data_IF_516089564832
#
_entry.id   IF_516089564832
#
_cell.length_a   1.000
_cell.length_b   1.000
_cell.length_c   1.000
_cell.angle_alpha   90.00
_cell.angle_beta   90.00
_cell.angle_gamma   90.00
#
_symmetry.space_group_name_H-M   'P 1'
#
loop_
_entity.id
_entity.type
_entity.pdbx_description
1 polymer ?
#
# COMPACT_ATOMS: atom_id res chain seq x y z
N UNK A 1 -77.82 -39.55 -16.87
CA UNK A 1 -76.62 -40.36 -17.49
C UNK A 1 -75.71 -40.20 -15.65
N UNK A 2 -76.20 -41.07 -14.78
CA UNK A 2 -75.03 -41.31 -13.78
C UNK A 2 -73.81 -41.59 -14.08
N UNK A 3 -72.79 -40.88 -14.32
CA UNK A 3 -71.59 -41.03 -14.13
C UNK A 3 -70.97 -41.64 -12.60
N UNK A 4 -70.77 -42.96 -12.91
CA UNK A 4 -70.34 -43.53 -11.67
C UNK A 4 -68.19 -43.58 -11.49
N UNK A 5 -68.35 -42.74 -10.45
CA UNK A 5 -67.22 -42.13 -10.08
C UNK A 5 -66.40 -43.47 -9.11
N UNK A 6 -65.62 -44.17 -10.10
CA UNK A 6 -64.86 -45.04 -9.59
C UNK A 6 -63.50 -44.38 -8.11
N UNK A 7 -63.78 -44.91 -7.27
CA UNK A 7 -62.44 -44.60 -6.10
C UNK A 7 -61.67 -45.20 -6.74
N UNK A 8 -60.05 -44.22 -6.24
CA UNK A 8 -59.10 -44.46 -6.44
C UNK A 8 -58.76 -46.28 -5.18
N UNK A 9 -57.89 -46.48 -6.06
CA UNK A 9 -57.64 -48.01 -4.76
C UNK A 9 -56.45 -48.10 -4.13
N UNK A 10 -56.29 -48.83 -3.00
CA UNK A 10 -55.29 -48.41 -1.79
C UNK A 10 -53.89 -48.36 -2.50
N UNK A 11 -53.66 -49.97 -3.36
CA UNK A 11 -52.28 -49.58 -4.14
C UNK A 11 -51.64 -48.42 -4.89
N UNK A 12 -52.68 -47.53 -6.12
CA UNK A 12 -52.82 -46.42 -6.59
C UNK A 12 -52.34 -45.08 -5.95
N UNK A 13 -53.02 -45.22 -4.66
CA UNK A 13 -52.71 -44.02 -3.81
C UNK A 13 -51.29 -44.94 -2.98
N UNK A 14 -50.75 -45.93 -2.47
CA UNK A 14 -49.42 -46.47 -2.65
C UNK A 14 -48.53 -45.85 -2.99
N UNK A 15 -48.66 -46.00 -4.37
CA UNK A 15 -47.85 -46.03 -5.56
C UNK A 15 -47.94 -44.48 -5.62
N UNK A 16 -48.50 -43.64 -5.94
CA UNK A 16 -48.39 -42.41 -6.05
C UNK A 16 -47.95 -41.36 -4.84
N UNK A 17 -48.03 -42.04 -3.86
CA UNK A 17 -46.99 -41.18 -1.94
C UNK A 17 -45.73 -41.76 -2.36
N UNK A 18 -45.35 -42.97 -2.68
CA UNK A 18 -43.83 -43.16 -3.01
C UNK A 18 -43.27 -43.13 -4.26
N UNK A 19 -43.64 -41.98 -5.48
CA UNK A 19 -43.02 -41.36 -6.36
C UNK A 19 -43.65 -40.00 -5.88
N UNK A 20 -44.02 -39.43 -4.98
CA UNK A 20 -44.03 -38.15 -4.32
C UNK A 20 -42.91 -37.67 -3.53
N UNK A 21 -42.45 -38.84 -2.29
CA UNK A 21 -41.49 -38.86 -1.75
C UNK A 21 -40.28 -38.52 -2.10
N UNK A 22 -39.98 -39.62 -3.72
CA UNK A 22 -38.63 -39.43 -4.40
C UNK A 22 -38.49 -38.20 -5.54
N UNK A 23 -39.46 -37.69 -5.85
CA UNK A 23 -39.65 -36.33 -5.98
C UNK A 23 -39.12 -35.31 -5.17
N UNK A 24 -40.16 -35.78 -3.92
CA UNK A 24 -39.37 -34.26 -2.98
C UNK A 24 -37.94 -34.23 -2.48
N UNK A 25 -37.75 -35.61 -2.57
CA UNK A 25 -36.04 -36.07 -2.54
C UNK A 25 -34.87 -35.60 -3.47
N UNK A 26 -35.15 -35.88 -4.98
CA UNK A 26 -34.84 -35.29 -5.61
C UNK A 26 -34.93 -34.22 -5.47
N UNK A 27 -36.33 -33.61 -6.03
CA UNK A 27 -35.94 -31.74 -5.33
C UNK A 27 -35.14 -31.16 -4.29
N UNK A 28 -35.31 -32.18 -2.69
CA UNK A 28 -34.72 -30.97 -1.90
C UNK A 28 -32.89 -31.57 -1.88
N UNK A 29 -32.72 -32.51 -2.44
CA UNK A 29 -31.03 -32.70 -2.67
C UNK A 29 -30.78 -31.55 -3.94
N UNK A 30 -31.45 -31.51 -4.94
CA UNK A 30 -31.27 -30.50 -5.99
C UNK A 30 -31.20 -29.21 -5.13
N UNK A 31 -32.22 -28.25 -4.20
CA UNK A 31 -32.26 -27.51 -4.04
C UNK A 31 -30.89 -27.20 -2.80
N UNK A 32 -30.61 -27.71 -2.07
CA UNK A 32 -29.33 -28.21 -1.18
C UNK A 32 -28.13 -27.70 -1.84
N UNK A 33 -27.86 -28.27 -3.05
CA UNK A 33 -26.74 -28.31 -3.98
C UNK A 33 -26.74 -26.46 -4.71
N UNK A 34 -28.30 -26.36 -4.76
CA UNK A 34 -28.04 -24.41 -5.57
C UNK A 34 -27.82 -23.73 -4.19
N UNK A 35 -28.19 -24.28 -2.84
CA UNK A 35 -28.03 -23.05 -1.78
C UNK A 35 -26.49 -22.85 -1.67
N UNK A 36 -25.79 -24.37 -1.66
CA UNK A 36 -24.59 -24.49 -1.27
C UNK A 36 -23.85 -23.98 -2.59
N UNK A 37 -23.90 -23.97 -3.47
CA UNK A 37 -22.95 -22.98 -4.77
C UNK A 37 -23.52 -21.45 -4.54
N UNK A 38 -24.78 -21.13 -4.27
CA UNK A 38 -25.25 -19.72 -4.24
C UNK A 38 -24.32 -18.96 -2.62
N UNK A 39 -24.18 -20.03 -2.05
CA UNK A 39 -23.32 -19.41 -0.74
C UNK A 39 -22.41 -19.27 -1.10
N UNK A 40 -21.64 -20.00 -1.90
CA UNK A 40 -20.11 -20.57 -2.26
C UNK A 40 -20.09 -18.99 -3.03
N UNK A 41 -20.84 -18.54 -4.09
CA UNK A 41 -20.27 -17.59 -5.10
C UNK A 41 -20.61 -16.02 -4.02
N UNK A 42 -21.51 -15.81 -3.59
CA UNK A 42 -21.84 -14.68 -2.55
C UNK A 42 -21.00 -14.75 -1.57
N UNK A 43 -19.76 -15.60 -0.88
CA UNK A 43 -18.65 -15.24 -0.39
C UNK A 43 -17.93 -14.94 -1.36
N UNK A 44 -17.22 -15.42 -2.19
CA UNK A 44 -16.59 -15.35 -3.28
C UNK A 44 -16.70 -13.52 -4.07
N UNK A 45 -17.97 -13.11 -4.00
CA UNK A 45 -18.00 -12.23 -4.50
C UNK A 45 -17.71 -10.71 -2.97
N UNK A 46 -17.93 -11.47 -2.42
CA UNK A 46 -17.81 -10.34 -0.88
C UNK A 46 -16.51 -10.13 -1.10
N UNK A 47 -15.88 -11.31 -0.82
CA UNK A 47 -14.20 -11.26 -0.44
C UNK A 47 -13.65 -10.63 -1.79
N UNK A 48 -13.99 -10.41 -2.76
CA UNK A 48 -13.56 -9.48 -4.18
C UNK A 48 -13.69 -8.45 -3.80
N UNK A 49 -14.97 -8.33 -3.48
CA UNK A 49 -15.11 -6.57 -2.74
C UNK A 49 -14.42 -5.87 -2.17
N UNK A 50 -13.75 -6.34 -1.04
CA UNK A 50 -12.89 -6.01 -0.18
C UNK A 50 -11.54 -6.01 -0.39
N UNK A 51 -11.54 -6.92 -1.47
CA UNK A 51 -10.12 -6.76 -2.02
C UNK A 51 -9.92 -5.52 -2.94
N UNK A 52 -11.01 -5.22 -3.93
CA UNK A 52 -10.89 -4.50 -4.73
C UNK A 52 -10.91 -2.94 -4.16
N UNK A 53 -11.87 -2.90 -2.63
CA UNK A 53 -11.09 -1.58 -1.86
C UNK A 53 -9.93 -1.34 -1.22
N UNK A 54 -9.57 -2.23 -1.05
CA UNK A 54 -7.86 -2.48 -0.61
C UNK A 54 -7.10 -1.90 -1.47
N UNK A 55 -7.20 -2.87 -3.04
CA UNK A 55 -6.42 -2.67 -4.03
C UNK A 55 -6.88 -0.89 -4.51
N UNK A 56 -7.35 -0.67 -4.44
CA UNK A 56 -7.48 0.71 -5.00
C UNK A 56 -7.22 2.15 -3.88
N UNK A 57 -7.22 1.29 -2.76
CA UNK A 57 -6.39 2.53 -1.82
C UNK A 57 -4.68 2.55 -1.86
N UNK A 58 -4.40 0.99 -2.14
CA UNK A 58 -2.84 1.24 -2.09
C UNK A 58 -2.36 1.70 -3.57
N UNK A 59 -3.41 1.77 -4.75
CA UNK A 59 -3.30 2.44 -6.05
C UNK A 59 -3.38 3.94 -5.64
N UNK A 60 -4.40 4.46 -4.74
CA UNK A 60 -4.28 5.71 -4.58
C UNK A 60 -2.84 6.22 -3.80
N UNK A 61 -2.54 5.55 -2.75
CA UNK A 61 -1.29 5.81 -1.87
C UNK A 61 -0.20 5.92 -2.99
N UNK A 62 0.20 4.95 -3.80
CA UNK A 62 1.31 5.17 -4.77
C UNK A 62 0.97 5.93 -5.84
N UNK A 63 0.05 6.60 -5.91
CA UNK A 63 -0.40 8.11 -6.90
C UNK A 63 0.25 8.87 -6.22
N UNK A 64 -0.24 9.03 -5.20
CA UNK A 64 0.35 10.10 -3.93
C UNK A 64 1.84 10.49 -3.89
N UNK A 65 2.41 9.20 -3.72
CA UNK A 65 3.63 8.92 -3.46
C UNK A 65 4.53 10.60 -3.49
N UNK A 66 5.57 10.56 -3.04
CA UNK A 66 5.84 11.58 -3.21
C UNK A 66 5.57 12.98 -3.24
N UNK A 67 4.39 13.50 -2.54
CA UNK A 67 3.40 14.82 -2.65
C UNK A 67 4.06 15.67 -1.74
N UNK A 68 4.27 16.26 -1.63
CA UNK A 68 4.58 17.65 -0.86
C UNK A 68 5.87 17.38 0.11
N UNK A 69 6.92 15.99 -0.40
CA UNK A 69 8.01 15.93 -0.03
C UNK A 69 9.07 17.26 0.36
N UNK A 70 10.21 17.03 0.81
CA UNK A 70 11.25 18.13 0.32
C UNK A 70 12.35 17.28 -0.37
N UNK A 71 12.78 18.28 -0.96
CA UNK A 71 14.04 17.47 -1.63
C UNK A 71 15.42 18.03 -1.30
N UNK A 72 15.54 19.14 -0.63
CA UNK A 72 16.74 19.53 0.14
C UNK A 72 16.03 20.47 1.50
N UNK A 73 17.17 19.93 2.33
CA UNK A 73 17.15 20.49 3.53
C UNK A 73 17.82 21.62 3.94
N UNK A 74 17.87 22.59 4.39
CA UNK A 74 19.01 24.06 5.79
C UNK A 74 20.36 23.25 6.22
N UNK A 75 21.25 23.65 6.16
CA UNK A 75 22.38 22.93 7.34
C UNK A 75 22.05 24.23 8.61
N UNK A 76 22.02 23.79 9.91
CA UNK A 76 21.61 22.15 9.78
C UNK A 76 20.67 21.11 9.91
N UNK A 77 20.75 20.35 9.51
CA UNK A 77 19.55 19.42 9.14
C UNK A 77 18.45 19.54 9.85
N UNK A 78 17.00 19.10 9.74
CA UNK A 78 16.38 18.62 11.23
C UNK A 78 16.48 17.81 11.46
N UNK A 79 16.13 17.45 12.07
CA UNK A 79 15.76 16.13 13.35
C UNK A 79 14.46 15.70 13.60
N UNK A 80 14.08 14.20 13.16
CA UNK A 80 12.88 14.18 12.92
C UNK A 80 12.87 12.30 13.16
N UNK A 81 11.70 11.96 13.40
CA UNK A 81 11.73 10.31 13.84
C UNK A 81 10.30 9.97 12.80
N UNK A 82 10.73 8.02 12.13
CA UNK A 82 9.68 8.25 11.87
C UNK A 82 9.57 6.35 12.38
N UNK A 83 9.23 5.41 11.96
CA UNK A 83 9.33 4.32 12.21
C UNK A 83 10.04 3.74 13.49
N UNK A 84 9.54 3.34 14.98
CA UNK A 84 10.23 3.04 16.01
C UNK A 84 10.82 1.41 16.31
N UNK A 85 9.90 0.88 15.36
CA UNK A 85 10.06 -0.78 15.78
C UNK A 85 10.38 -1.36 14.65
N UNK A 86 10.73 -2.59 14.73
CA UNK A 86 11.34 -3.46 13.55
C UNK A 86 10.60 -4.29 12.95
N UNK A 87 10.20 -4.41 11.81
CA UNK A 87 11.46 -4.12 10.44
C UNK A 87 11.47 -2.73 9.68
N UNK A 88 10.42 -1.56 10.35
CA UNK A 88 9.44 -0.71 9.77
C UNK A 88 11.17 0.41 9.93
N UNK A 89 11.59 0.39 11.15
CA UNK A 89 13.18 1.28 11.02
C UNK A 89 14.33 0.84 10.28
N UNK A 90 13.94 -0.16 9.81
CA UNK A 90 14.75 -0.58 8.37
C UNK A 90 14.72 0.52 7.29
N UNK A 91 13.42 0.67 7.11
CA UNK A 91 13.06 1.46 5.89
C UNK A 91 13.08 3.34 6.13
N UNK A 92 13.73 3.54 7.43
CA UNK A 92 13.83 5.40 7.76
C UNK A 92 14.92 6.02 6.98
N UNK A 93 14.58 6.95 6.36
CA UNK A 93 15.83 8.33 6.34
C UNK A 93 15.96 9.14 7.20
N UNK A 94 15.17 9.13 8.82
CA UNK A 94 15.62 9.75 9.58
C UNK A 94 16.82 9.17 10.04
N UNK A 95 17.70 9.96 10.94
CA UNK A 95 17.40 11.05 11.71
C UNK A 95 16.61 12.37 11.29
N UNK A 96 17.85 12.67 9.80
CA UNK A 96 18.24 13.71 9.00
C UNK A 96 18.28 13.44 7.68
N UNK A 97 18.13 12.63 7.27
CA UNK A 97 17.91 12.31 5.91
C UNK A 97 17.06 13.27 5.20
N UNK A 98 17.38 13.51 3.86
CA UNK A 98 16.24 13.41 2.92
C UNK A 98 14.87 12.40 2.77
N UNK A 99 13.89 12.44 2.79
CA UNK A 99 13.17 11.47 2.53
C UNK A 99 13.14 10.83 1.11
N UNK A 100 13.11 10.14 1.12
CA UNK A 100 12.90 9.18 0.09
C UNK A 100 11.56 9.09 -0.44
N UNK A 101 10.70 9.24 -1.73
CA UNK A 101 9.48 8.71 -1.63
C UNK A 101 8.78 7.31 -1.27
N UNK A 102 9.64 6.36 -2.41
CA UNK A 102 9.77 4.96 -1.68
C UNK A 102 10.69 4.62 -1.50
N UNK A 103 10.66 3.41 -0.43
CA UNK A 103 11.74 2.67 0.10
C UNK A 103 10.94 1.26 0.16
N UNK A 104 11.71 0.16 -0.31
CA UNK A 104 11.16 -1.21 -0.25
C UNK A 104 12.18 -2.25 0.12
N UNK A 105 12.09 -3.46 0.34
CA UNK A 105 13.19 -4.59 0.30
C UNK A 105 12.39 -5.88 -0.68
N UNK A 106 13.43 -6.46 -0.96
CA UNK A 106 12.82 -7.61 -2.09
C UNK A 106 13.33 -9.00 -1.32
N UNK A 107 12.00 -9.69 -1.03
CA UNK A 107 12.13 -11.06 -0.27
C UNK A 107 12.36 -11.07 1.25
N UNK A 108 11.50 -10.37 1.94
CA UNK A 108 12.08 -11.00 3.20
C UNK A 108 12.18 -11.77 3.40
N UNK A 109 12.84 -12.18 4.18
CA UNK A 109 13.61 -13.59 5.04
C UNK A 109 12.65 -13.72 6.24
N UNK A 110 12.53 -15.35 6.68
CA UNK A 110 11.95 -15.77 7.57
C UNK A 110 12.35 -15.35 8.94
N UNK A 111 11.37 -15.56 9.94
CA UNK A 111 11.30 -14.89 11.00
C UNK A 111 11.71 -13.36 11.44
N UNK A 112 10.84 -12.39 10.54
CA UNK A 112 10.87 -11.25 10.70
C UNK A 112 8.63 -10.94 10.99
N UNK A 113 9.59 -10.12 12.29
CA UNK A 113 7.99 -9.96 13.15
C UNK A 113 7.83 -8.55 13.27
N UNK A 114 6.81 -8.09 13.65
CA UNK A 114 5.97 -6.65 13.87
C UNK A 114 5.43 -6.58 15.08
N UNK A 115 5.67 -6.35 16.01
CA UNK A 115 4.61 -5.31 17.12
C UNK A 115 4.07 -4.58 16.87
N UNK A 116 2.56 -4.87 17.18
CA UNK A 116 1.71 -3.31 17.51
C UNK A 116 1.69 -3.11 18.93
N UNK A 117 2.44 -1.96 19.31
CA UNK A 117 2.34 -1.54 20.79
C UNK A 117 1.06 -1.13 21.37
N UNK A 118 -0.16 -1.36 21.22
CA UNK A 118 -1.15 -0.82 21.78
C UNK A 118 -1.80 -2.07 21.95
N UNK A 119 -2.06 -2.84 20.72
CA UNK A 119 -2.87 -3.96 20.81
C UNK A 119 -2.12 -5.36 21.46
N UNK A 120 -0.70 -5.38 21.58
CA UNK A 120 0.14 -6.21 21.80
C UNK A 120 -0.20 -7.57 21.05
N UNK A 121 -0.61 -7.51 19.98
CA UNK A 121 -0.36 -8.59 18.28
C UNK A 121 0.96 -8.08 18.05
N UNK A 122 1.56 -9.48 17.44
CA UNK A 122 2.78 -9.41 16.88
C UNK A 122 2.21 -10.21 15.59
N UNK A 123 2.72 -9.89 14.71
CA UNK A 123 2.28 -9.59 13.48
C UNK A 123 3.99 -10.28 12.40
N UNK A 124 3.44 -11.41 11.96
CA UNK A 124 4.75 -12.87 11.87
C UNK A 124 4.69 -12.35 10.23
N UNK A 125 5.70 -11.22 9.69
CA UNK A 125 5.80 -10.94 8.31
C UNK A 125 5.84 -12.32 7.43
N UNK A 126 5.44 -12.28 6.47
CA UNK A 126 5.85 -13.64 5.35
C UNK A 126 7.04 -13.67 4.66
N UNK A 127 7.71 -14.79 4.61
CA UNK A 127 8.83 -14.57 4.05
C UNK A 127 8.98 -15.07 2.54
N UNK A 128 9.49 -14.45 1.83
CA UNK A 128 9.62 -14.42 0.31
C UNK A 128 8.84 -13.26 -0.07
N UNK A 129 8.11 -12.60 0.74
CA UNK A 129 7.46 -11.19 0.08
C UNK A 129 7.76 -10.35 -0.08
N UNK A 130 7.60 -9.27 -1.01
CA UNK A 130 8.25 -7.88 -0.61
C UNK A 130 7.39 -7.07 0.30
N UNK A 131 8.38 -6.16 1.41
CA UNK A 131 8.41 -4.90 1.97
C UNK A 131 8.07 -3.63 1.38
N UNK A 132 7.10 -2.78 1.49
CA UNK A 132 6.73 -0.74 0.44
C UNK A 132 6.42 -0.28 2.10
N UNK A 133 7.52 1.27 1.87
CA UNK A 133 7.16 1.96 2.65
C UNK A 133 6.78 3.04 1.77
N UNK A 134 5.91 3.77 1.74
CA UNK A 134 5.56 4.95 1.14
C UNK A 134 5.56 6.45 1.83
N UNK A 135 6.10 7.47 1.16
CA UNK A 135 6.13 8.55 1.87
C UNK A 135 5.32 9.77 0.95
N UNK A 136 4.65 10.62 1.84
CA UNK A 136 4.20 11.98 1.17
C UNK A 136 3.23 12.50 2.02
N UNK A 137 2.23 13.66 1.73
CA UNK A 137 2.09 14.19 2.77
C UNK A 137 0.08 13.65 2.76
N UNK A 138 0.08 13.57 1.84
CA UNK A 138 -1.55 12.86 1.67
C UNK A 138 -1.68 11.76 1.95
N UNK A 139 -0.79 10.97 2.42
CA UNK A 139 -1.12 9.30 2.81
C UNK A 139 -1.71 9.48 4.29
N UNK A 140 -1.06 10.60 5.29
CA UNK A 140 -2.30 10.35 6.09
C UNK A 140 -4.09 10.38 5.98
N UNK A 141 -4.31 9.55 6.82
CA UNK A 141 -5.80 9.07 6.62
C UNK A 141 -6.99 9.78 7.54
N UNK A 142 -6.38 11.05 6.86
CA UNK A 142 -7.01 12.48 8.05
C UNK A 142 -7.16 13.50 6.76
N UNK A 143 -7.98 14.31 7.20
CA UNK A 143 -8.64 15.18 6.30
C UNK A 143 -7.81 16.89 6.67
N UNK A 144 -6.85 16.85 7.30
CA UNK A 144 -5.87 18.03 7.16
C UNK A 144 -4.52 17.50 6.25
N UNK A 145 -4.37 16.09 5.84
CA UNK A 145 -3.27 15.78 5.25
C UNK A 145 -3.49 16.35 3.56
N UNK A 146 -5.03 16.21 3.86
CA UNK A 146 -5.11 16.78 1.88
C UNK A 146 -5.51 18.19 1.78
N UNK A 147 -5.19 19.00 2.56
CA UNK A 147 -5.42 20.13 2.40
C UNK A 147 -3.72 20.99 2.45
N UNK A 148 -3.98 22.21 1.83
CA UNK A 148 -2.44 22.97 1.02
C UNK A 148 -2.94 24.22 0.54
N UNK A 149 -1.95 25.37 0.98
CA UNK A 149 -1.97 26.57 0.75
C UNK A 149 -0.81 27.26 0.30
N UNK A 150 -0.85 28.46 0.12
CA UNK A 150 0.30 28.94 -0.33
C UNK A 150 0.62 30.34 0.42
N UNK A 151 1.78 31.11 0.40
CA UNK A 151 1.65 32.50 1.27
C UNK A 151 2.92 33.14 -0.08
N UNK A 152 2.76 34.71 0.13
CA UNK A 152 3.89 35.45 -0.63
C UNK A 152 4.37 36.70 0.17
N UNK A 153 5.36 37.55 0.23
CA UNK A 153 5.90 38.18 1.22
C UNK A 153 4.69 39.46 1.22
N UNK A 154 4.37 39.31 2.28
CA UNK A 154 3.57 40.27 2.63
C UNK A 154 2.23 40.51 2.72
N UNK A 155 1.54 38.90 2.22
CA UNK A 155 0.63 38.73 2.24
C UNK A 155 0.37 37.62 3.03
N UNK A 156 -1.60 37.27 3.78
CA UNK A 156 -1.45 36.14 4.19
C UNK A 156 -1.67 35.07 3.67
N UNK A 157 -1.92 33.95 3.84
CA UNK A 157 -1.81 32.42 3.69
C UNK A 157 -3.13 32.93 2.80
N UNK A 158 -3.47 32.20 1.32
CA UNK A 158 -4.07 32.16 0.61
C UNK A 158 -5.76 30.89 1.24
N UNK A 159 -6.39 32.11 1.17
CA UNK A 159 -7.63 30.79 1.29
C UNK A 159 -8.23 30.58 0.20
N UNK A 160 -9.15 29.22 -0.26
CA UNK A 160 -9.99 28.59 -0.75
C UNK A 160 -11.50 29.07 -0.92
N UNK A 161 -12.18 29.25 -1.35
CA UNK A 161 -13.36 29.64 -1.96
C UNK A 161 -14.25 28.41 -1.37
N UNK A 162 -13.82 27.06 -1.14
CA UNK A 162 -14.30 26.37 -0.72
C UNK A 162 -13.86 25.99 0.69
N UNK A 163 -14.70 26.15 1.66
CA UNK A 163 -14.10 26.29 2.90
C UNK A 163 -13.27 24.89 3.27
N UNK A 164 -13.95 23.83 2.57
CA UNK A 164 -13.53 22.33 3.59
C UNK A 164 -11.91 22.18 2.91
N UNK A 165 -11.54 22.96 1.63
CA UNK A 165 -10.05 22.91 1.45
C UNK A 165 -9.39 24.04 2.33
N UNK A 166 -9.74 24.38 3.14
CA UNK A 166 -9.05 25.46 3.74
C UNK A 166 -8.30 24.56 5.18
N UNK A 167 -7.08 25.02 5.36
CA UNK A 167 -6.02 25.11 6.50
C UNK A 167 -7.36 25.30 7.92
N UNK A 168 -7.28 24.89 8.90
CA UNK A 168 -7.98 24.76 10.47
C UNK A 168 -7.04 25.96 11.01
N UNK A 169 -7.29 27.06 11.64
CA UNK A 169 -6.47 27.93 12.70
C UNK A 169 -6.25 27.12 14.10
N UNK A 170 -5.35 27.51 14.49
CA UNK A 170 -4.67 26.86 15.61
C UNK A 170 -4.74 25.00 15.90
N UNK A 171 -5.30 24.37 14.88
CA UNK A 171 -5.63 23.15 15.19
C UNK A 171 -4.93 22.01 14.39
N UNK A 172 -4.55 22.78 12.49
CA UNK A 172 -4.11 21.86 11.76
C UNK A 172 -2.11 22.33 11.87
N UNK A 173 -1.54 20.99 12.24
CA UNK A 173 0.10 21.29 11.98
C UNK A 173 0.54 20.93 10.47
N UNK A 174 1.46 21.51 10.21
CA UNK A 174 1.66 22.17 8.68
C UNK A 174 3.34 22.25 8.89
N UNK A 175 3.78 21.40 7.44
CA UNK A 175 5.03 22.09 7.15
C UNK A 175 5.26 23.16 5.99
N UNK A 176 6.49 23.85 5.83
CA UNK A 176 6.40 24.73 4.68
C UNK A 176 7.51 24.54 3.81
N UNK A 177 7.05 24.43 2.40
CA UNK A 177 8.26 24.49 1.33
C UNK A 177 8.19 25.72 0.54
N UNK A 178 9.76 25.41 0.70
CA UNK A 178 9.90 26.73 -0.88
C UNK A 178 10.45 25.82 -2.11
N UNK A 179 9.76 26.22 -2.80
CA UNK A 179 10.43 26.12 -4.87
C UNK A 179 10.84 27.03 -5.30
N UNK A 180 12.26 26.13 -5.35
CA UNK A 180 13.01 26.94 -6.41
C UNK A 180 14.01 26.45 -7.47
N UNK A 181 14.20 26.99 -8.27
CA UNK A 181 14.48 26.65 -9.11
C UNK A 181 16.14 26.50 -9.87
N UNK A 182 16.91 25.75 -9.28
CA UNK A 182 18.13 25.04 -9.56
C UNK A 182 18.87 25.96 -11.10
N UNK A 183 20.26 25.99 -10.89
CA UNK A 183 20.88 26.31 -12.14
C UNK A 183 20.65 24.92 -12.96
N UNK A 184 20.42 23.74 -12.82
CA UNK A 184 20.43 22.21 -13.46
C UNK A 184 19.01 22.93 -14.37
N UNK A 185 18.15 23.56 -14.09
CA UNK A 185 16.67 23.75 -14.31
C UNK A 185 15.99 22.84 -13.32
N UNK A 186 16.44 21.97 -12.30
CA UNK A 186 15.51 21.19 -11.52
C UNK A 186 15.24 22.01 -10.54
N UNK A 187 13.76 21.65 -10.44
CA UNK A 187 12.70 22.08 -9.08
C UNK A 187 13.43 21.27 -8.20
N UNK A 188 14.19 22.65 -7.02
CA UNK A 188 14.28 22.27 -5.27
C UNK A 188 13.38 22.52 -4.97
N UNK A 189 12.67 21.78 -3.94
CA UNK A 189 12.03 21.50 -2.53
C UNK A 189 12.60 21.12 -1.58
N UNK A 190 12.91 22.99 -1.23
CA UNK A 190 13.48 23.07 0.19
C UNK A 190 12.60 23.27 1.40
N UNK A 191 12.74 22.62 2.56
CA UNK A 191 11.68 22.56 3.89
C UNK A 191 12.14 23.65 4.44
N UNK A 192 11.13 24.60 5.06
CA UNK A 192 11.38 25.83 5.97
C UNK A 192 11.41 25.78 7.38
N UNK A 193 12.50 25.57 8.11
CA UNK A 193 12.00 25.58 10.11
C UNK A 193 13.24 26.60 10.21
N UNK A 194 13.70 27.26 11.61
CA UNK A 194 14.14 27.38 12.51
C UNK A 194 15.69 26.97 12.20
N UNK A 195 16.40 27.38 11.94
CA UNK A 195 17.95 26.48 11.70
C UNK A 195 18.47 26.24 13.43
N UNK A 196 17.96 27.35 14.07
CA UNK A 196 18.28 27.56 15.25
C UNK A 196 17.56 26.74 16.56
N UNK A 197 16.69 25.87 16.05
CA UNK A 197 15.71 25.06 16.68
C UNK A 197 15.76 23.88 15.39
N UNK A 198 16.30 23.01 15.22
CA UNK A 198 16.41 21.88 13.48
C UNK A 198 15.41 20.95 13.81
N UNK A 199 14.75 20.87 15.26
CA UNK A 199 13.72 20.24 15.85
C UNK A 199 12.01 20.71 15.44
N UNK A 200 12.47 21.48 15.20
CA UNK A 200 11.11 22.89 15.08
C UNK A 200 11.20 22.78 13.56
N UNK A 201 10.14 21.66 12.84
CA UNK A 201 10.51 21.79 11.26
C UNK A 201 8.48 22.08 10.65
N UNK A 202 8.02 22.29 12.28
CA UNK A 202 6.34 22.66 11.54
C UNK A 202 6.26 23.48 12.49
N UNK A 203 4.74 24.02 12.51
CA UNK A 203 4.04 24.83 12.69
C UNK A 203 2.43 25.21 13.07
N UNK A 204 1.60 25.34 13.43
CA UNK A 204 0.45 25.41 13.91
C UNK A 204 0.04 26.38 12.42
N UNK A 205 -1.24 26.16 11.91
CA UNK A 205 -1.57 27.54 11.06
C UNK A 205 -1.86 28.41 11.23
N UNK A 206 -1.95 29.47 11.08
CA UNK A 206 -3.09 30.47 11.37
C UNK A 206 -3.07 31.72 9.55
N UNK A 207 -4.44 31.81 9.34
CA UNK A 207 -4.65 32.29 8.42
C UNK A 207 -4.56 33.93 8.14
N UNK A 208 -3.95 33.96 9.57
CA UNK A 208 -3.83 35.82 9.80
C UNK A 208 -2.15 35.79 9.18
N UNK A 209 -1.12 35.27 9.46
CA UNK A 209 -0.01 34.42 8.93
C UNK A 209 0.91 33.61 10.29
N UNK A 210 1.71 33.47 9.20
CA UNK A 210 2.73 32.53 10.00
C UNK A 210 3.83 33.24 10.75
N UNK A 211 4.10 32.14 11.50
CA UNK A 211 5.52 32.55 12.21
C UNK A 211 6.68 33.15 11.58
N UNK A 212 7.35 34.42 12.15
CA UNK A 212 8.52 34.98 11.39
C UNK A 212 9.77 33.93 10.38
N UNK A 213 9.94 32.61 10.69
CA UNK A 213 10.80 31.68 10.40
C UNK A 213 10.14 31.08 9.65
N UNK A 214 8.88 30.90 9.31
CA UNK A 214 7.98 30.50 8.06
C UNK A 214 7.58 31.20 7.43
N UNK A 215 7.56 32.34 7.55
CA UNK A 215 7.38 33.57 6.58
C UNK A 215 8.21 33.55 5.25
N UNK A 216 7.89 34.05 3.89
CA UNK A 216 8.87 34.75 3.25
C UNK A 216 9.09 36.07 3.49
N UNK A 217 10.14 36.25 3.10
CA UNK A 217 11.37 37.16 3.38
C UNK A 217 11.87 38.11 2.39
N UNK A 218 11.55 37.15 1.13
CA UNK A 218 11.57 37.76 -0.44
C UNK A 218 10.69 38.04 -1.30
N UNK A 219 10.62 39.41 -1.95
CA UNK A 219 9.47 39.81 -2.94
C UNK A 219 9.36 38.32 -4.35
N UNK A 220 10.69 37.57 -4.58
CA UNK A 220 10.25 36.46 -5.14
C UNK A 220 9.51 35.54 -4.70
N UNK A 221 9.68 35.42 -3.37
CA UNK A 221 9.61 33.60 -2.53
C UNK A 221 7.85 33.64 -2.32
N UNK A 222 7.89 32.29 -2.94
CA UNK A 222 6.55 31.94 -3.00
C UNK A 222 6.54 30.06 -1.97
N UNK A 223 5.71 30.45 -0.71
CA UNK A 223 5.74 29.29 0.60
C UNK A 223 4.91 28.21 0.52
N UNK A 224 4.80 27.09 -0.05
CA UNK A 224 3.65 25.85 -0.09
C UNK A 224 3.71 25.62 1.70
N UNK A 225 2.43 25.40 2.09
CA UNK A 225 2.18 24.98 3.28
C UNK A 225 1.17 24.00 2.81
N UNK A 226 1.92 22.62 3.21
CA UNK A 226 1.15 21.80 3.07
C UNK A 226 0.51 21.05 4.78
N UNK A 227 -0.63 20.96 5.03
CA UNK A 227 -1.40 20.20 6.24
C UNK A 227 -0.63 18.88 6.79
N UNK A 228 -0.24 18.55 7.59
CA UNK A 228 -0.11 17.40 8.24
C UNK A 228 -1.16 16.26 8.86
N UNK A 229 -1.54 17.07 9.80
CA UNK A 229 -2.54 16.62 10.83
C UNK A 229 -3.36 17.31 11.19
N UNK A 230 -4.50 16.83 11.98
CA UNK A 230 -5.00 18.39 13.25
C UNK A 230 -4.28 17.96 14.63
N UNK A 231 -4.41 18.87 15.25
CA UNK A 231 -3.78 18.55 16.81
C UNK A 231 -2.19 17.29 16.59
N UNK A 232 -2.11 17.69 18.15
CA UNK A 232 -0.65 16.85 18.54
C UNK A 232 0.75 17.45 17.87
N UNK A 233 2.09 16.67 18.34
CA UNK A 233 3.01 17.43 17.50
C UNK A 233 3.58 16.61 16.51
N UNK A 234 4.02 16.85 15.78
CA UNK A 234 4.55 16.16 14.28
C UNK A 234 6.23 15.38 14.70
N UNK A 235 6.14 13.93 14.27
CA UNK A 235 7.34 13.50 15.00
C UNK A 235 8.23 13.33 13.09
N UNK A 236 7.61 13.61 12.27
CA UNK A 236 7.90 13.76 10.89
C UNK A 236 7.67 14.85 10.12
N UNK A 237 8.07 14.83 9.05
CA UNK A 237 7.39 16.39 8.54
C UNK A 237 6.86 15.63 7.55
N UNK A 238 6.53 14.58 7.36
CA UNK A 238 5.54 13.64 5.99
C UNK A 238 5.03 12.83 6.53
N UNK A 239 3.68 12.38 6.19
CA UNK A 239 2.84 11.37 6.21
C UNK A 239 3.91 9.84 5.72
N UNK A 240 3.81 8.55 6.02
CA UNK A 240 4.32 7.34 5.76
C UNK A 240 3.15 6.15 6.00
N UNK A 241 2.92 5.15 5.10
CA UNK A 241 2.34 4.02 5.44
C UNK A 241 3.29 2.91 4.72
N UNK A 242 3.14 1.90 5.64
CA UNK A 242 4.15 0.82 4.69
C UNK A 242 2.97 -0.33 4.50
N UNK A 243 3.89 -1.61 3.73
CA UNK A 243 3.02 -2.24 3.12
C UNK A 243 3.44 -3.59 3.48
N UNK A 244 2.89 -4.66 3.58
CA UNK A 244 3.33 -6.21 3.98
C UNK A 244 2.47 -6.81 4.11
N UNK A 245 2.54 -8.46 4.26
CA UNK A 245 1.62 -9.63 4.36
C UNK A 245 2.24 -9.74 5.44
N UNK A 246 1.38 -10.02 6.31
CA UNK A 246 1.64 -11.00 7.77
C UNK A 246 1.22 -11.58 8.08
N UNK A 247 1.31 -12.77 9.33
CA UNK A 247 0.03 -13.43 9.97
C UNK A 247 0.11 -12.99 11.20
N UNK A 248 -1.48 -12.40 11.89
CA UNK A 248 -1.11 -11.86 13.31
C UNK A 248 -0.73 -13.62 13.93
N UNK A 249 -1.05 -13.25 15.30
CA UNK A 249 -0.39 -14.20 16.20
C UNK A 249 -1.95 -14.54 17.23
N UNK A 250 -2.94 -12.87 17.17
CA UNK A 250 -4.47 -13.30 17.33
C UNK A 250 -5.05 -14.11 16.39
N UNK A 251 -5.10 -15.79 16.67
CA UNK A 251 -6.04 -16.68 15.53
C UNK A 251 -6.94 -16.35 14.99
N UNK A 252 -8.06 -15.47 16.06
CA UNK A 252 -9.25 -15.16 15.61
C UNK A 252 -9.36 -14.15 14.44
N UNK A 253 -7.93 -13.42 14.10
CA UNK A 253 -8.17 -12.07 12.84
C UNK A 253 -7.69 -13.03 11.89
N UNK A 254 -7.04 -14.37 11.60
CA UNK A 254 -6.95 -15.05 10.23
C UNK A 254 -8.34 -15.48 10.10
N UNK A 255 -8.92 -15.50 8.60
CA UNK A 255 -10.11 -15.99 8.06
C UNK A 255 -9.60 -17.68 8.33
N UNK A 256 -10.79 -18.61 9.05
CA UNK A 256 -10.67 -19.94 8.75
C UNK A 256 -10.95 -20.57 7.34
N UNK A 257 -11.08 -19.62 6.50
CA UNK A 257 -11.06 -20.03 4.85
C UNK A 257 -9.93 -19.52 3.86
N UNK A 258 -8.84 -19.22 4.88
CA UNK A 258 -7.91 -18.86 4.11
C UNK A 258 -6.77 -20.25 3.60
N UNK A 259 -5.94 -20.27 2.41
CA UNK A 259 -4.87 -21.55 2.54
C UNK A 259 -4.35 -21.38 3.23
N UNK A 260 -3.00 -22.44 3.62
CA UNK A 260 -2.30 -22.78 4.70
C UNK A 260 -1.04 -21.77 3.68
N UNK A 261 -0.28 -21.41 4.90
CA UNK A 261 1.15 -20.52 4.38
C UNK A 261 0.42 -18.98 3.29
N UNK A 262 -0.70 -18.36 3.62
CA UNK A 262 -1.19 -16.85 3.10
C UNK A 262 -1.12 -16.49 4.43
N UNK A 263 -1.29 -14.88 4.42
CA UNK A 263 -0.85 -14.12 5.31
C UNK A 263 -2.74 -13.02 4.90
N UNK A 264 -2.38 -11.70 5.47
CA UNK A 264 -3.64 -10.79 5.59
C UNK A 264 -2.21 -9.58 4.26
N UNK A 265 -2.63 -8.56 3.44
CA UNK A 265 -1.73 -7.54 3.17
C UNK A 265 -2.50 -6.18 4.47
N UNK A 266 -1.42 -5.92 4.69
CA UNK A 266 -1.45 -4.48 5.09
C UNK A 266 -1.14 -3.35 4.83
N UNK A 267 -2.49 -2.45 5.47
CA UNK A 267 -1.28 -1.29 5.35
C UNK A 267 -0.94 -0.34 6.74
N UNK A 268 0.10 -0.20 7.29
CA UNK A 268 0.68 0.34 8.42
C UNK A 268 0.62 1.90 8.20
N UNK A 269 -0.38 2.49 9.22
CA UNK A 269 0.48 3.96 9.20
C UNK A 269 1.30 3.96 10.36
N UNK A 270 2.60 4.81 9.67
CA UNK A 270 3.15 5.33 11.53
C UNK A 270 2.87 6.38 11.93
N UNK A 271 2.97 6.29 12.62
CA UNK A 271 2.32 7.71 13.90
C UNK A 271 2.93 8.38 14.29
N UNK A 272 2.33 9.75 13.94
CA UNK A 272 3.04 10.88 14.75
C UNK A 272 2.57 11.18 16.19
N UNK A 273 3.28 11.57 17.16
CA UNK A 273 2.99 11.22 18.99
C UNK A 273 1.87 11.71 19.02
N UNK A 274 0.73 10.23 18.99
CA UNK A 274 -0.43 10.24 19.35
C UNK A 274 -1.17 9.22 20.54
N UNK A 275 -0.64 9.46 21.16
CA UNK A 275 -0.77 8.69 23.02
C UNK A 275 -1.76 8.87 23.46
N UNK A 276 -2.53 10.34 23.44
CA UNK A 276 -3.51 10.88 23.75
C UNK A 276 -4.46 10.80 23.06
N UNK A 277 -4.75 10.27 22.11
CA UNK A 277 -5.94 9.80 21.35
C UNK A 277 -6.03 8.60 21.08
N UNK A 278 -5.15 7.52 20.32
CA UNK A 278 -5.29 6.72 20.19
C UNK A 278 -4.28 5.20 20.75
N UNK A 279 -3.22 5.93 21.63
CA UNK A 279 -2.61 5.11 22.78
C UNK A 279 -0.59 4.81 21.72
N UNK A 280 -1.06 5.36 20.56
CA UNK A 280 0.43 5.53 19.64
C UNK A 280 1.42 6.45 20.20
N UNK A 281 2.54 5.44 20.19
CA UNK A 281 3.79 6.70 20.37
C UNK A 281 4.47 7.26 18.81
N UNK A 282 5.20 7.88 19.02
CA UNK A 282 5.62 8.69 17.40
C UNK A 282 6.40 7.37 17.37
N UNK A 283 6.47 6.99 16.23
CA UNK A 283 7.09 5.79 15.56
C UNK A 283 6.07 4.72 15.31
N UNK A 284 4.99 4.60 16.26
CA UNK A 284 4.71 3.54 16.35
C UNK A 284 4.00 3.01 14.69
N UNK A 285 3.31 1.95 14.61
CA UNK A 285 3.16 0.97 13.41
C UNK A 285 1.07 1.07 13.87
N UNK A 286 0.61 1.61 13.07
CA UNK A 286 -1.13 1.03 13.20
C UNK A 286 -1.40 -0.02 11.96
N UNK A 287 -1.46 -1.57 11.91
CA UNK A 287 -2.05 -2.19 11.03
C UNK A 287 -3.46 -2.32 11.05
N UNK A 288 -3.19 -1.54 9.26
CA UNK A 288 -4.75 -2.28 9.12
C UNK A 288 -5.22 -3.51 7.90
N UNK A 289 -5.94 -4.33 7.79
CA UNK A 289 -6.12 -5.47 6.89
C UNK A 289 -6.74 -4.58 5.75
N UNK A 290 -6.02 -4.80 4.39
CA UNK A 290 -6.87 -4.70 3.46
C UNK A 290 -7.34 -5.94 2.32
N UNK A 291 -6.52 -6.75 2.15
CA UNK A 291 -6.72 -8.06 1.72
C UNK A 291 -6.40 -9.69 2.39
N UNK A 292 -7.29 -10.51 2.22
CA UNK A 292 -7.39 -11.59 2.85
C UNK A 292 -6.58 -12.64 2.02
N UNK A 293 -6.09 -13.07 2.50
CA UNK A 293 -5.30 -14.85 2.29
C UNK A 293 -4.14 -14.63 0.59
N UNK A 294 -3.96 -13.78 1.03
CA UNK A 294 -2.29 -13.27 0.25
C UNK A 294 -1.27 -13.96 0.64
N UNK A 295 -0.70 -14.35 -0.65
CA UNK A 295 0.33 -15.40 -0.64
C UNK A 295 1.91 -14.93 -0.93
N UNK A 296 1.31 -13.98 -1.82
CA UNK A 296 2.73 -13.53 -2.48
C UNK A 296 2.70 -11.69 -2.38
N UNK A 297 3.45 -11.13 -2.42
CA UNK A 297 3.38 -9.53 -2.72
C UNK A 297 4.95 -9.50 -3.38
N UNK A 298 4.92 -8.79 -4.82
CA UNK A 298 6.36 -8.71 -5.13
C UNK A 298 6.03 -7.00 -6.03
N UNK A 299 7.16 -6.30 -5.75
CA UNK A 299 7.32 -4.87 -6.34
C UNK A 299 8.31 -4.21 -7.09
N UNK A 300 7.90 -4.51 -8.40
CA UNK A 300 8.35 -3.83 -9.26
C UNK A 300 9.05 -1.94 -9.74
N UNK A 301 10.20 -1.69 -9.98
CA UNK A 301 10.55 -0.13 -10.52
C UNK A 301 10.80 -0.18 -11.82
N UNK A 302 10.35 0.64 -12.54
CA UNK A 302 10.66 0.77 -13.78
C UNK A 302 11.51 2.39 -14.10
N UNK A 303 12.32 2.16 -14.66
CA UNK A 303 13.71 3.09 -14.79
C UNK A 303 13.62 3.95 -15.54
N UNK A 304 14.18 5.19 -15.63
CA UNK A 304 14.44 6.31 -16.87
C UNK A 304 15.69 6.48 -16.54
N UNK A 305 16.68 5.62 -16.57
CA UNK A 305 18.08 5.97 -16.18
C UNK A 305 19.17 6.39 -16.98
N UNK A 306 19.21 6.13 -17.83
CA UNK A 306 20.07 6.25 -19.66
C UNK A 306 19.99 7.83 -20.27
N UNK A 307 19.13 8.25 -20.59
CA UNK A 307 18.64 9.03 -21.84
C UNK A 307 18.42 10.25 -20.89
N UNK A 308 17.07 9.91 -19.96
CA UNK A 308 16.19 11.11 -19.00
C UNK A 308 15.27 11.54 -20.22
N UNK A 309 14.77 10.84 -21.51
CA UNK A 309 13.73 11.18 -22.07
C UNK A 309 12.39 10.87 -21.99
N UNK A 310 12.14 10.22 -20.53
CA UNK A 310 10.84 9.95 -20.00
C UNK A 310 10.34 8.30 -20.60
N UNK A 311 11.38 7.70 -21.20
CA UNK A 311 10.89 6.01 -21.52
C UNK A 311 11.74 5.30 -20.58
N UNK A 312 11.08 4.57 -20.19
CA UNK A 312 11.51 3.68 -18.85
C UNK A 312 12.21 2.51 -20.13
N UNK A 313 14.01 2.38 -19.43
CA UNK A 313 14.61 1.80 -20.20
C UNK A 313 15.61 0.76 -19.12
N UNK A 314 15.03 0.98 -17.73
CA UNK A 314 15.34 -0.34 -16.98
C UNK A 314 13.89 -0.69 -15.96
N UNK A 315 14.39 -1.89 -15.51
CA UNK A 315 13.23 -2.49 -14.93
C UNK A 315 13.84 -3.19 -13.59
N UNK A 316 13.89 -3.14 -12.44
CA UNK A 316 14.46 -3.59 -10.96
C UNK A 316 13.47 -3.95 -9.85
N UNK A 317 13.87 -5.21 -9.13
CA UNK A 317 13.41 -5.21 -7.98
C UNK A 317 13.92 -4.20 -7.08
N UNK A 318 13.41 -4.16 -6.11
CA UNK A 318 13.83 -3.66 -4.92
C UNK A 318 15.59 -4.75 -4.51
N UNK A 319 16.56 -3.69 -3.76
CA UNK A 319 17.62 -4.68 -3.08
C UNK A 319 17.12 -5.06 -1.97
N UNK A 320 17.29 -6.81 -0.98
CA UNK A 320 17.31 -7.33 -0.53
C UNK A 320 16.96 -6.68 1.55
N UNK A 321 17.67 -5.74 1.46
CA UNK A 321 17.60 -4.60 2.15
C UNK A 321 17.41 -3.45 2.11
N UNK A 322 16.60 -2.41 2.42
CA UNK A 322 16.61 -0.95 1.91
C UNK A 322 17.84 0.05 2.06
N UNK A 323 19.04 -0.07 2.89
CA UNK A 323 19.74 0.60 3.15
C UNK A 323 20.38 0.67 2.05
N UNK A 324 20.19 -0.59 0.68
CA UNK A 324 21.63 -1.08 -0.38
C UNK A 324 22.03 -2.16 0.01
N UNK A 325 22.45 -2.85 1.45
CA UNK A 325 22.89 -3.57 1.76
C UNK A 325 22.20 -5.14 1.36
N UNK A 326 23.37 -6.65 1.08
CA UNK A 326 22.95 -7.46 0.92
C UNK A 326 22.65 -8.07 -0.58
N UNK A 327 21.73 -8.52 -1.19
CA UNK A 327 21.45 -9.37 -2.88
C UNK A 327 21.01 -8.45 -3.42
N UNK A 328 21.16 -7.78 -4.12
CA UNK A 328 20.39 -6.73 -5.50
C UNK A 328 19.35 -7.96 -5.93
N UNK A 329 18.04 -6.93 -6.00
CA UNK A 329 16.89 -7.48 -6.49
C UNK A 329 17.23 -7.96 -8.01
N UNK A 330 16.49 -8.99 -8.86
CA UNK A 330 16.50 -8.94 -10.27
C UNK A 330 16.20 -7.67 -10.87
N UNK A 331 17.04 -7.76 -12.26
CA UNK A 331 17.14 -6.49 -12.87
C UNK A 331 16.66 -6.93 -14.25
N UNK A 332 16.32 -6.08 -15.20
CA UNK A 332 16.63 -6.33 -16.48
C UNK A 332 16.38 -4.50 -17.26
N UNK A 333 16.73 -5.05 -18.65
CA UNK A 333 16.88 -3.03 -19.43
C UNK A 333 18.93 -2.38 -19.48
N UNK A 334 18.67 -1.50 -19.85
CA UNK A 334 20.06 -0.67 -20.49
C UNK A 334 21.36 -0.43 -19.15
N UNK A 335 20.51 -0.02 -18.06
CA UNK A 335 21.19 0.38 -16.95
C UNK A 335 21.80 -0.38 -16.55
N UNK A 336 23.36 -0.05 -15.95
CA UNK A 336 23.95 -1.38 -14.76
C UNK A 336 23.55 -1.04 -13.86
N UNK A 337 23.49 -2.54 -12.58
CA UNK A 337 22.75 -2.88 -11.79
C UNK A 337 23.54 -1.90 -10.50
N UNK A 338 25.14 -0.92 -10.75
CA UNK A 338 25.27 0.22 -9.49
C UNK A 338 24.78 0.96 -9.89
N UNK A 339 24.51 1.68 -10.99
CA UNK A 339 23.04 2.80 -11.54
C UNK A 339 22.13 2.28 -10.64
N UNK A 340 21.12 1.83 -10.82
CA UNK A 340 20.20 1.30 -10.44
C UNK A 340 20.59 1.21 -8.73
N UNK A 341 21.33 0.43 -8.29
CA UNK A 341 21.66 0.86 -6.69
C UNK A 341 21.76 2.41 -6.58
N UNK A 342 22.41 2.88 -6.66
CA UNK A 342 22.33 4.37 -6.54
C UNK A 342 21.32 5.08 -6.43
N UNK A 343 20.28 4.62 -7.75
CA UNK A 343 18.53 5.19 -7.88
C UNK A 343 18.03 4.94 -6.84
N UNK A 344 18.08 3.72 -6.44
CA UNK A 344 17.29 3.45 -5.11
C UNK A 344 17.63 4.14 -4.00
N UNK A 345 19.24 4.46 -3.86
CA UNK A 345 18.95 4.99 -2.24
C UNK A 345 19.03 7.14 -2.81
N UNK A 346 19.22 7.34 -3.83
CA UNK A 346 19.00 8.70 -3.73
C UNK A 346 17.81 9.17 -4.13
N UNK A 347 17.06 9.82 -2.89
CA UNK A 347 16.54 10.94 -2.72
C UNK A 347 15.79 11.64 -4.06
N UNK A 348 16.69 12.09 -4.16
CA UNK A 348 16.55 12.85 -5.92
C UNK A 348 16.42 12.07 -7.14
N UNK A 349 17.29 11.01 -7.26
CA UNK A 349 17.08 10.12 -8.32
C UNK A 349 15.40 9.42 -8.15
N UNK A 350 15.01 9.05 -7.23
CA UNK A 350 13.78 8.13 -7.29
C UNK A 350 12.65 9.21 -7.58
N UNK A 351 12.80 10.72 -6.97
CA UNK A 351 12.02 11.43 -7.77
C UNK A 351 12.17 11.65 -9.43
N UNK A 352 13.29 12.04 -9.46
CA UNK A 352 13.52 12.27 -11.11
C UNK A 352 13.60 11.26 -12.55
N UNK A 353 14.36 10.12 -11.95
CA UNK A 353 14.23 8.85 -12.45
C UNK A 353 12.87 7.59 -12.35
N UNK A 354 12.37 7.96 -11.66
CA UNK A 354 11.61 6.60 -11.06
C UNK A 354 10.37 7.21 -11.58
N UNK A 355 10.04 6.30 -12.73
CA UNK A 355 8.35 6.45 -14.00
C UNK A 355 7.39 5.54 -13.59
N UNK A 356 7.27 4.26 -13.09
CA UNK A 356 5.94 3.69 -12.92
C UNK A 356 6.51 2.35 -11.40
N UNK A 357 5.94 2.02 -10.83
CA UNK A 357 5.75 1.43 -9.88
C UNK A 357 4.73 0.27 -10.01
N UNK A 358 5.59 -1.31 -10.20
CA UNK A 358 4.05 -2.13 -10.28
C UNK A 358 4.01 -2.82 -9.49
N UNK A 359 2.99 -3.47 -8.77
CA UNK A 359 2.67 -4.63 -7.47
C UNK A 359 1.85 -6.02 -8.22
N UNK A 360 2.48 -6.91 -7.59
CA UNK A 360 1.65 -7.97 -8.34
C UNK A 360 1.69 -8.58 -6.90
N UNK A 361 0.42 -9.28 -6.60
CA UNK A 361 -0.07 -9.73 -5.62
C UNK A 361 -0.64 -11.15 -5.75
N UNK A 362 -0.72 -12.09 -5.17
CA UNK A 362 -0.69 -13.25 -5.24
C UNK A 362 -1.60 -13.93 -3.89
N UNK A 363 -3.24 -13.74 -4.81
CA UNK A 363 -3.85 -14.33 -3.86
C UNK A 363 -4.89 -15.31 -3.84
N UNK A 364 -5.85 -15.66 -2.74
CA UNK A 364 -6.85 -16.97 -2.82
C UNK A 364 -8.19 -15.96 -3.29
N UNK A 365 -8.56 -16.69 -4.18
CA UNK A 365 -9.95 -16.43 -4.47
C UNK A 365 -11.39 -17.88 -4.03
N UNK A 366 -11.88 -17.06 -3.24
CA UNK A 366 -12.80 -17.92 -2.67
C UNK A 366 -12.55 -19.05 -1.79
N UNK A 367 -13.41 -20.14 -1.69
CA UNK A 367 -12.85 -21.22 -0.53
C UNK A 367 -12.05 -22.30 -1.21
N UNK A 368 -11.89 -23.44 -0.21
CA UNK A 368 -11.22 -24.52 -0.67
C UNK A 368 -12.83 -25.56 -1.37
N UNK A 369 -12.08 -25.90 -2.47
CA UNK A 369 -12.66 -26.86 -3.30
C UNK A 369 -11.82 -28.45 -3.62
N UNK A 370 -12.71 -29.44 -3.15
CA UNK A 370 -11.84 -30.34 -3.04
C UNK A 370 -12.08 -31.34 -3.96
N UNK A 371 -12.57 -31.22 -5.30
CA UNK A 371 -12.86 -31.33 -6.64
C UNK A 371 -12.05 -30.69 -7.60
N UNK A 372 -11.91 -29.80 -6.93
CA UNK A 372 -10.69 -28.67 -8.02
C UNK A 372 -9.17 -29.16 -7.55
N UNK A 373 -8.56 -28.97 -8.53
CA UNK A 373 -7.27 -28.90 -8.70
C UNK A 373 -6.47 -27.85 -9.30
N UNK A 374 -6.01 -27.11 -8.89
CA UNK A 374 -4.95 -25.39 -9.48
C UNK A 374 -3.99 -26.55 -10.70
N UNK A 375 -4.10 -26.36 -11.88
CA UNK A 375 -3.15 -26.60 -12.93
C UNK A 375 -2.85 -25.37 -13.42
N UNK A 376 -1.67 -24.38 -13.42
CA UNK A 376 -1.58 -23.40 -13.87
C UNK A 376 -0.44 -23.77 -15.43
N UNK A 377 -0.82 -23.14 -16.24
CA UNK A 377 -0.43 -22.77 -18.06
C UNK A 377 0.95 -21.96 -17.24
N UNK A 378 1.43 -21.06 -16.63
CA UNK A 378 2.26 -19.93 -16.64
C UNK A 378 3.81 -20.41 -16.27
N UNK A 379 4.10 -21.97 -16.06
CA UNK A 379 5.48 -22.11 -15.63
C UNK A 379 5.30 -23.55 -16.90
N UNK A 380 6.29 -23.65 -18.07
CA UNK A 380 6.02 -24.67 -18.95
C UNK A 380 6.70 -25.80 -18.07
N UNK A 381 5.75 -27.02 -17.89
CA UNK A 381 6.07 -28.06 -17.14
C UNK A 381 6.19 -28.29 -15.52
N UNK A 382 5.63 -27.14 -14.57
CA UNK A 382 5.26 -26.82 -13.91
C UNK A 382 3.85 -26.50 -13.32
N UNK A 383 3.22 -27.28 -13.50
CA UNK A 383 1.63 -26.94 -13.15
C UNK A 383 0.80 -26.55 -11.90
N UNK A 384 2.41 -26.54 -10.99
CA UNK A 384 1.79 -26.04 -9.35
C UNK A 384 2.28 -24.97 -9.13
N UNK A 385 3.33 -24.08 -10.05
CA UNK A 385 3.45 -23.41 -10.39
C UNK A 385 3.25 -21.56 -10.62
N UNK A 386 2.80 -20.62 -10.27
CA UNK A 386 2.19 -19.39 -10.27
C UNK A 386 3.65 -18.39 -10.69
N UNK A 387 3.56 -17.87 -11.49
CA UNK A 387 4.34 -16.60 -11.78
C UNK A 387 3.63 -15.33 -11.07
N UNK A 388 4.38 -15.09 -10.15
CA UNK A 388 4.21 -13.34 -9.66
C UNK A 388 5.00 -12.20 -10.08
N UNK A 389 4.15 -11.84 -11.10
CA UNK A 389 5.25 -10.73 -12.28
C UNK A 389 4.59 -10.55 -13.60
N UNK A 390 5.12 -9.66 -14.65
CA UNK A 390 5.32 -9.88 -16.25
C UNK A 390 6.37 -10.05 -16.77
N UNK A 391 6.95 -11.07 -17.70
CA UNK A 391 7.92 -11.52 -18.06
C UNK A 391 7.85 -11.23 -19.48
N UNK A 392 6.82 -10.67 -20.06
CA UNK A 392 6.97 -10.38 -21.40
C UNK A 392 7.10 -8.68 -21.95
N UNK A 393 6.76 -7.83 -20.64
CA UNK A 393 6.18 -6.49 -20.97
C UNK A 393 7.41 -6.09 -20.89
N UNK A 394 8.50 -6.47 -19.58
CA UNK A 394 9.35 -5.84 -18.71
C UNK A 394 11.21 -6.35 -19.21
N UNK A 395 10.64 -7.54 -19.95
CA UNK A 395 12.15 -8.89 -19.78
C UNK A 395 12.63 -9.02 -18.20
N UNK A 396 11.74 -8.67 -17.16
CA UNK A 396 12.22 -8.97 -15.79
C UNK A 396 11.84 -10.42 -15.22
N UNK A 397 12.49 -11.05 -14.73
CA UNK A 397 11.65 -12.59 -14.33
C UNK A 397 11.03 -11.90 -12.72
N UNK A 398 9.97 -12.81 -13.33
CA UNK A 398 8.74 -12.59 -12.13
C UNK A 398 9.43 -13.88 -11.11
N UNK A 399 9.09 -13.43 -9.69
CA UNK A 399 9.16 -14.67 -8.64
C UNK A 399 8.29 -15.69 -9.37
N UNK A 400 8.83 -16.78 -8.71
CA UNK A 400 7.75 -18.11 -8.93
C UNK A 400 7.49 -18.84 -7.79
N UNK A 401 6.45 -18.46 -7.46
CA UNK A 401 5.55 -19.15 -6.28
C UNK A 401 5.17 -20.39 -6.60
N UNK A 402 5.99 -21.89 -5.59
CA UNK A 402 5.65 -22.94 -5.72
C UNK A 402 4.18 -23.16 -4.49
N UNK A 403 3.03 -24.00 -5.62
CA UNK A 403 1.65 -24.14 -4.56
C UNK A 403 2.10 -25.42 -3.75
N UNK A 404 2.15 -25.63 -2.23
CA UNK A 404 1.84 -26.96 -1.49
C UNK A 404 0.60 -27.45 -2.11
N UNK A 405 0.84 -28.74 -1.80
CA UNK A 405 -0.66 -30.00 -2.01
C UNK A 405 -1.40 -29.58 -1.34
N UNK A 406 -1.36 -28.80 -0.38
CA UNK A 406 -2.74 -28.74 0.51
C UNK A 406 -3.28 -26.90 -0.49
N UNK A 407 -2.34 -26.10 -0.94
CA UNK A 407 -3.05 -24.80 -1.56
C UNK A 407 -3.10 -24.72 -2.95
N UNK A 408 -3.46 -26.14 -3.73
CA UNK A 408 -3.75 -27.17 -5.29
C UNK A 408 -5.20 -26.75 -5.10
N UNK A 409 -5.93 -27.12 -4.28
CA UNK A 409 -7.61 -26.91 -3.83
C UNK A 409 -8.09 -25.63 -3.77
N UNK A 410 -7.44 -24.36 -3.94
CA UNK A 410 -7.87 -22.95 -4.05
C UNK A 410 -7.76 -22.17 -5.65
N UNK A 411 -8.46 -21.38 -5.65
CA UNK A 411 -8.28 -20.70 -6.86
C UNK A 411 -7.18 -19.51 -6.59
N UNK A 412 -6.80 -19.65 -7.16
CA UNK A 412 -5.72 -18.33 -7.09
C UNK A 412 -5.85 -17.03 -8.31
N UNK A 413 -5.42 -15.98 -8.04
CA UNK A 413 -5.76 -15.14 -8.99
C UNK A 413 -4.05 -13.85 -8.61
N UNK A 414 -3.30 -13.63 -9.39
CA UNK A 414 -2.41 -12.77 -9.54
C UNK A 414 -3.04 -11.42 -9.82
N UNK A 415 -2.82 -10.03 -9.44
CA UNK A 415 -3.73 -8.53 -8.85
C UNK A 415 -2.08 -8.15 -9.24
N UNK A 416 -2.66 -7.31 -10.36
CA UNK A 416 -1.66 -6.33 -11.05
C UNK A 416 -1.86 -4.97 -10.89
N UNK A 417 -0.66 -3.89 -10.11
CA UNK A 417 -1.04 -2.64 -9.81
C UNK A 417 -0.36 -2.04 -10.80
N UNK A 418 -0.52 -0.97 -11.27
CA UNK A 418 0.59 -0.75 -12.41
C UNK A 418 0.08 1.27 -12.34
N UNK A 419 1.03 1.78 -11.79
CA UNK A 419 0.98 3.21 -10.99
C UNK A 419 1.98 4.11 -11.72
N UNK A 420 1.49 5.08 -12.34
CA UNK A 420 2.40 6.30 -12.41
C UNK A 420 2.41 6.92 -11.23
N UNK A 421 3.14 7.15 -10.10
CA UNK A 421 3.47 8.49 -9.43
C UNK A 421 3.63 10.11 -10.21
N UNK A 422 2.33 10.63 -9.59
CA UNK A 422 1.66 12.18 -10.20
C UNK A 422 3.32 13.04 -10.04
N UNK A 423 3.12 12.66 -8.60
CA UNK A 423 4.27 13.65 -8.00
C UNK A 423 5.99 13.45 -7.98
N UNK A 424 6.13 12.31 -8.97
CA UNK A 424 8.13 11.99 -9.06
C UNK A 424 8.20 13.10 -10.22
N UNK A 425 7.32 13.03 -11.38
CA UNK A 425 6.83 12.93 -12.70
C UNK A 425 7.25 14.92 -12.74
N UNK A 426 6.82 15.34 -11.92
CA UNK A 426 6.46 16.99 -11.76
C UNK A 426 7.77 17.67 -12.21
N UNK A 427 8.87 17.14 -11.92
CA UNK A 427 10.43 17.69 -12.45
C UNK A 427 9.96 18.80 -14.20
N UNK A 428 9.04 18.56 -14.95
CA UNK A 428 9.26 18.60 -16.01
C UNK A 428 8.93 20.38 -16.29
#
# INVERSE_FOLDING_TARGET
MRHSQKGFTLVEMLIVTVIFILVIMAASSSFNVLLNQMAKLTKSEESNIEGVVGLEMLRHDLQQVGFGLPTAYLDPAPTYIEASVAPADDYNDAPSGVPRAVVAADNLVAGVELEDTVDGVTYALLAGTDYLAVKGITLGMNDTAQKWTYVSLGLTPQLWQDAHLNLVKDDDRVVVIKKTVSNDRSTVSQMIYDPASPGTYWTTFDPAGLPPAFSPIMAQEMFYIYGIRADGNLSMPFNRSDYFIATPDAADRVPTYCAPGTGILYKARVSHDEIATTGYAAGALQPMPLLDCVADMQVVYGWDLVDDDNVIDTWSAPNQKPDGTGLFGAQSGVASQTAVQTAIQSPEEVRAKLKIIKIYLLAQVGRRDRNYTFMGADVAGQPQRIRVGNLDADGFVAHEYDLSAAQRNYRWKVYQLVVRPHNLESNQ
#
